data_IF_983173772908
#
_entry.id   IF_983173772908
#
_cell.length_a   1.000
_cell.length_b   1.000
_cell.length_c   1.000
_cell.angle_alpha   90.00
_cell.angle_beta   90.00
_cell.angle_gamma   90.00
#
_symmetry.space_group_name_H-M   'P 1'
#
loop_
_entity.id
_entity.type
_entity.pdbx_description
1 polymer ?
#
# COMPACT_ATOMS: atom_id res chain seq x y z
N UNK A 1 6.21 5.77 -37.15
CA UNK A 1 5.43 4.52 -37.03
C UNK A 1 7.50 3.86 -36.57
N UNK A 2 8.37 3.75 -37.64
CA UNK A 2 9.37 3.05 -36.98
C UNK A 2 10.35 3.49 -35.81
N UNK A 3 10.49 4.81 -35.47
CA UNK A 3 10.95 5.08 -34.70
C UNK A 3 10.45 4.51 -33.04
N UNK A 4 9.04 4.73 -32.85
CA UNK A 4 7.90 4.20 -31.98
C UNK A 4 8.71 2.70 -31.30
N UNK A 5 8.70 1.93 -32.21
CA UNK A 5 8.44 0.75 -32.15
C UNK A 5 10.46 0.06 -32.15
N UNK A 6 11.15 0.99 -32.51
CA UNK A 6 12.66 0.85 -32.06
C UNK A 6 12.58 1.26 -30.39
N UNK A 7 12.19 2.72 -30.68
CA UNK A 7 12.24 2.75 -28.55
C UNK A 7 11.67 1.95 -27.96
N UNK A 8 10.36 0.88 -27.99
CA UNK A 8 9.97 0.16 -27.72
C UNK A 8 10.66 -1.14 -27.31
N UNK A 9 11.33 -1.50 -28.40
CA UNK A 9 12.62 -2.68 -28.50
C UNK A 9 13.45 -2.45 -27.55
N UNK A 10 14.41 -0.69 -27.91
CA UNK A 10 14.94 -0.69 -26.90
C UNK A 10 14.92 -0.64 -25.20
N UNK A 11 13.66 0.15 -25.07
CA UNK A 11 13.41 -0.28 -23.69
C UNK A 11 12.90 -1.37 -22.77
N UNK A 12 12.12 -2.62 -24.10
CA UNK A 12 12.31 -3.79 -23.12
C UNK A 12 13.18 -4.37 -23.21
N UNK A 13 14.38 -4.59 -23.85
CA UNK A 13 15.66 -5.34 -24.06
C UNK A 13 15.85 -4.68 -23.02
N UNK A 14 16.41 -2.81 -22.33
CA UNK A 14 16.73 -2.37 -21.24
C UNK A 14 16.14 -3.16 -20.06
N UNK A 15 15.03 -3.02 -19.52
CA UNK A 15 14.10 -3.55 -18.56
C UNK A 15 14.39 -5.03 -18.28
N UNK A 16 14.18 -6.15 -19.69
CA UNK A 16 14.53 -7.63 -19.35
C UNK A 16 15.97 -7.19 -18.76
N UNK A 17 17.04 -7.19 -19.41
CA UNK A 17 18.58 -6.91 -18.80
C UNK A 17 18.68 -6.48 -17.64
N UNK A 18 18.46 -5.45 -16.97
CA UNK A 18 17.82 -5.02 -15.91
C UNK A 18 17.60 -5.99 -14.83
N UNK A 19 16.27 -6.61 -14.97
CA UNK A 19 15.95 -7.45 -14.34
C UNK A 19 16.49 -9.28 -14.40
N UNK A 20 16.83 -9.21 -15.15
CA UNK A 20 17.96 -10.49 -14.99
C UNK A 20 18.84 -10.21 -14.41
N UNK A 21 19.41 -8.93 -14.14
CA UNK A 21 20.72 -8.88 -13.43
C UNK A 21 20.70 -9.03 -11.93
N UNK A 22 19.19 -8.42 -11.65
CA UNK A 22 18.57 -8.17 -10.26
C UNK A 22 18.44 -9.57 -9.69
N UNK A 23 17.97 -10.16 -10.39
CA UNK A 23 17.29 -11.70 -10.49
C UNK A 23 18.59 -12.86 -10.19
N UNK A 24 19.57 -12.75 -10.77
CA UNK A 24 20.70 -12.90 -10.76
C UNK A 24 21.85 -13.02 -9.65
N UNK A 25 21.41 -11.66 -9.14
CA UNK A 25 21.85 -10.84 -7.96
C UNK A 25 21.39 -11.62 -6.92
N UNK A 26 20.07 -11.88 -6.67
CA UNK A 26 19.32 -12.40 -5.48
C UNK A 26 19.02 -13.51 -5.03
N UNK A 27 19.47 -14.38 -6.39
CA UNK A 27 19.55 -15.72 -6.12
C UNK A 27 20.85 -16.65 -5.46
N UNK A 28 22.11 -15.96 -5.92
CA UNK A 28 23.32 -15.88 -5.01
C UNK A 28 23.30 -15.68 -3.70
N UNK A 29 22.16 -15.22 -3.19
CA UNK A 29 22.25 -14.26 -1.31
C UNK A 29 21.26 -15.74 -0.89
N UNK A 30 20.42 -15.88 -1.47
CA UNK A 30 19.47 -17.09 -0.62
C UNK A 30 19.61 -18.64 -1.08
N UNK A 31 20.37 -19.07 -0.58
CA UNK A 31 20.67 -20.96 -0.94
C UNK A 31 19.65 -21.73 0.15
N UNK A 32 19.40 -20.86 1.02
CA UNK A 32 18.56 -21.84 2.08
C UNK A 32 16.96 -21.62 1.86
N UNK A 33 16.61 -22.98 1.67
CA UNK A 33 15.02 -23.29 2.44
C UNK A 33 13.95 -22.50 1.46
N UNK A 34 12.95 -23.96 0.97
CA UNK A 34 12.36 -23.76 -0.45
C UNK A 34 12.07 -24.16 -1.56
N UNK A 35 11.13 -24.36 -2.48
CA UNK A 35 10.96 -24.23 -3.57
C UNK A 35 10.54 -23.12 -4.14
N UNK A 36 11.09 -21.54 -4.43
CA UNK A 36 10.76 -20.54 -4.69
C UNK A 36 9.81 -19.87 -5.47
N UNK A 37 8.57 -19.81 -5.34
CA UNK A 37 7.61 -19.17 -6.08
C UNK A 37 7.93 -17.51 -6.64
N UNK A 38 9.22 -16.99 -6.09
CA UNK A 38 9.96 -16.12 -6.66
C UNK A 38 9.87 -15.51 -8.24
N UNK A 39 10.72 -16.81 -8.74
CA UNK A 39 10.78 -16.26 -10.41
C UNK A 39 9.84 -15.98 -11.07
N UNK A 40 8.45 -17.38 -10.52
CA UNK A 40 7.27 -17.09 -11.12
C UNK A 40 6.75 -15.59 -11.20
N UNK A 41 6.79 -15.24 -9.99
CA UNK A 41 6.02 -13.61 -9.13
C UNK A 41 6.77 -12.12 -10.00
N UNK A 42 8.57 -12.77 -10.15
CA UNK A 42 9.45 -12.39 -11.01
C UNK A 42 8.66 -11.38 -12.00
N UNK A 43 8.44 -13.02 -12.86
CA UNK A 43 7.88 -13.12 -14.13
C UNK A 43 6.80 -12.50 -14.79
N UNK A 44 5.87 -12.37 -13.65
CA UNK A 44 4.16 -11.60 -13.81
C UNK A 44 4.77 -10.06 -13.49
N UNK A 45 5.97 -9.51 -12.63
CA UNK A 45 5.70 -8.54 -12.98
C UNK A 45 6.53 -7.85 -14.00
N UNK A 46 7.50 -8.20 -14.38
CA UNK A 46 8.39 -8.33 -15.58
C UNK A 46 7.10 -8.22 -16.84
N UNK A 47 6.23 -9.34 -17.09
CA UNK A 47 5.42 -9.45 -17.74
C UNK A 47 4.54 -8.07 -17.86
N UNK A 48 3.56 -7.69 -16.30
CA UNK A 48 2.81 -6.68 -16.71
C UNK A 48 3.51 -5.45 -16.89
N UNK A 49 4.80 -5.01 -16.86
CA UNK A 49 5.67 -3.80 -16.95
C UNK A 49 5.84 -3.75 -18.06
N UNK A 50 6.10 -4.75 -18.96
CA UNK A 50 6.29 -4.80 -20.49
C UNK A 50 4.76 -4.49 -21.16
N UNK A 51 3.94 -5.11 -20.60
CA UNK A 51 2.47 -4.76 -21.01
C UNK A 51 2.31 -3.63 -21.02
N UNK A 52 1.98 -2.47 -19.59
CA UNK A 52 2.05 -1.09 -19.54
C UNK A 52 3.10 -0.47 -20.60
N UNK A 53 4.40 -0.55 -20.78
CA UNK A 53 5.02 -0.19 -21.72
C UNK A 53 4.70 -0.02 -22.97
N UNK A 54 4.40 -1.39 -23.22
CA UNK A 54 3.74 -1.56 -24.92
C UNK A 54 2.18 -0.66 -24.74
N UNK A 55 1.69 -0.62 -24.17
CA UNK A 55 0.47 -0.01 -24.01
C UNK A 55 0.50 1.53 -23.87
N UNK A 56 1.40 2.08 -23.02
CA UNK A 56 1.86 3.40 -23.37
C UNK A 56 2.85 4.15 -24.58
N UNK A 57 3.83 3.43 -24.88
CA UNK A 57 4.33 3.69 -26.44
C UNK A 57 3.51 3.46 -27.53
N UNK A 58 3.00 2.20 -27.66
CA UNK A 58 2.44 1.88 -28.80
C UNK A 58 0.98 2.02 -28.87
N UNK A 59 0.45 2.19 -27.83
CA UNK A 59 -0.85 2.79 -27.93
C UNK A 59 -1.76 4.08 -27.63
N UNK A 60 -1.17 4.99 -27.44
CA UNK A 60 -0.70 6.29 -27.02
C UNK A 60 -2.34 6.61 -27.51
N UNK A 61 -3.20 7.37 -26.09
CA UNK A 61 -4.30 8.00 -26.44
C UNK A 61 -4.82 9.14 -27.85
N UNK A 62 -5.77 8.67 -28.66
CA UNK A 62 -5.41 8.76 -29.81
C UNK A 62 -5.77 10.75 -29.77
N UNK A 63 -5.09 11.42 -30.11
CA UNK A 63 -5.48 12.98 -29.74
C UNK A 63 -5.48 13.69 -31.29
N UNK A 64 -6.43 13.87 -31.67
CA UNK A 64 -6.19 14.86 -33.29
C UNK A 64 -5.69 16.20 -33.38
N UNK A 65 -5.68 17.07 -32.26
CA UNK A 65 -4.91 18.10 -32.17
C UNK A 65 -3.46 18.19 -32.28
N UNK A 66 -2.98 17.19 -31.33
CA UNK A 66 -1.68 16.74 -30.61
C UNK A 66 -1.12 16.42 -32.09
N UNK A 67 -1.62 15.32 -32.91
CA UNK A 67 -1.45 14.83 -33.89
C UNK A 67 -1.56 15.62 -35.08
N UNK A 68 -2.17 16.72 -35.51
CA UNK A 68 -2.26 17.08 -36.65
C UNK A 68 -1.55 18.95 -36.41
N UNK A 69 -1.02 19.03 -35.00
CA UNK A 69 -0.12 19.88 -34.51
C UNK A 69 -0.88 21.57 -34.66
N UNK A 70 -2.41 21.28 -34.05
CA UNK A 70 -3.57 22.66 -34.09
C UNK A 70 -3.84 22.80 -33.03
N UNK A 71 -4.06 23.81 -32.84
CA UNK A 71 -4.90 25.07 -31.40
C UNK A 71 -6.60 24.00 -31.33
N UNK A 72 -6.77 24.07 -30.44
CA UNK A 72 -8.08 23.34 -30.24
C UNK A 72 -9.16 24.55 -30.64
N UNK A 73 -8.48 25.43 -31.17
CA UNK A 73 -10.04 26.75 -31.35
C UNK A 73 -10.20 26.75 -33.13
N UNK A 74 -9.24 25.79 -33.85
CA UNK A 74 -8.89 25.46 -35.07
C UNK A 74 -10.82 24.97 -35.58
N UNK A 75 -11.31 25.52 -36.91
CA UNK A 75 -12.31 25.22 -37.65
C UNK A 75 -12.41 23.72 -38.12
N UNK A 76 -13.64 23.27 -37.92
CA UNK A 76 -13.92 22.22 -38.48
C UNK A 76 -13.67 21.49 -39.40
N UNK A 77 -13.93 22.30 -40.68
CA UNK A 77 -12.99 22.75 -41.83
C UNK A 77 -11.54 22.61 -42.09
N UNK A 78 -11.52 23.20 -41.34
CA UNK A 78 -9.90 23.42 -41.15
C UNK A 78 -8.47 21.49 -41.05
N UNK A 79 -9.65 21.19 -40.02
CA UNK A 79 -9.55 19.83 -39.45
C UNK A 79 -9.68 18.75 -40.25
N UNK A 80 -11.01 18.91 -41.37
CA UNK A 80 -11.10 18.17 -42.34
C UNK A 80 -10.47 18.40 -43.55
N UNK A 81 -9.85 19.70 -43.78
CA UNK A 81 -8.53 19.84 -44.64
C UNK A 81 -7.58 19.11 -44.43
N UNK A 82 -7.31 19.14 -43.43
CA UNK A 82 -5.97 18.71 -42.96
C UNK A 82 -5.56 17.15 -43.27
N UNK A 83 -6.49 16.34 -42.61
CA UNK A 83 -6.91 15.15 -42.38
C UNK A 83 -7.21 14.04 -43.50
N UNK A 84 -7.71 15.10 -44.67
CA UNK A 84 -8.07 14.49 -46.57
C UNK A 84 -6.27 14.69 -46.79
N UNK A 85 -5.65 15.68 -46.62
CA UNK A 85 -4.50 16.14 -46.86
C UNK A 85 -3.24 15.00 -45.92
N UNK A 86 -3.65 14.71 -44.76
CA UNK A 86 -2.70 13.81 -44.07
C UNK A 86 -2.90 12.49 -44.54
N UNK A 87 -4.20 11.99 -44.92
CA UNK A 87 -4.58 10.76 -45.65
C UNK A 87 -3.91 10.42 -46.88
N UNK A 88 -3.45 11.27 -47.99
CA UNK A 88 -2.91 11.10 -49.39
C UNK A 88 -4.08 11.11 -49.91
N UNK A 89 -5.29 11.14 -50.03
CA UNK A 89 -5.75 11.07 -51.18
C UNK A 89 -6.07 12.74 -51.46
N UNK A 90 -5.52 12.34 -53.32
CA UNK A 90 -5.73 13.50 -53.93
C UNK A 90 -6.62 13.86 -54.35
N UNK A 91 -7.24 15.14 -54.35
CA UNK A 91 -8.29 16.07 -54.20
C UNK A 91 -7.81 16.59 -55.98
N UNK A 92 -8.43 15.15 -56.94
CA UNK A 92 -8.22 15.21 -58.13
C UNK A 92 -9.16 16.61 -58.72
N UNK A 93 -8.09 17.02 -59.66
CA UNK A 93 -8.98 18.75 -60.08
C UNK A 93 -9.95 19.05 -60.57
N UNK A 94 -10.91 17.95 -61.00
CA UNK A 94 -12.23 18.06 -61.42
C UNK A 94 -13.57 17.86 -60.38
N UNK A 95 -13.54 19.23 -59.44
CA UNK A 95 -14.26 20.01 -58.24
C UNK A 95 -15.56 18.76 -57.71
N UNK A 96 -15.03 18.81 -56.31
CA UNK A 96 -16.65 18.07 -55.58
C UNK A 96 -16.47 16.10 -55.76
N UNK A 97 -15.26 15.26 -55.49
CA UNK A 97 -15.23 14.42 -55.10
C UNK A 97 -15.92 14.37 -53.58
N UNK A 98 -16.89 14.25 -53.17
CA UNK A 98 -17.57 14.03 -51.69
C UNK A 98 -16.79 12.69 -50.74
N UNK A 99 -15.33 13.16 -50.70
CA UNK A 99 -14.15 12.61 -50.04
C UNK A 99 -15.20 12.36 -48.78
N UNK A 100 -15.65 10.92 -48.83
CA UNK A 100 -16.33 10.34 -47.91
C UNK A 100 -15.20 10.09 -46.95
N UNK A 101 -15.24 10.92 -45.58
CA UNK A 101 -14.28 10.07 -44.42
C UNK A 101 -15.09 9.19 -43.55
N UNK A 102 -14.27 8.28 -42.84
CA UNK A 102 -14.72 7.28 -41.95
C UNK A 102 -15.85 8.13 -40.72
N UNK A 103 -16.95 7.10 -41.15
CA UNK A 103 -18.54 8.06 -40.27
C UNK A 103 -18.12 8.24 -38.82
N UNK A 104 -17.02 7.49 -38.26
CA UNK A 104 -16.85 7.95 -36.81
C UNK A 104 -15.85 9.01 -36.71
N UNK A 105 -15.19 9.76 -37.65
CA UNK A 105 -14.35 10.99 -37.86
C UNK A 105 -15.57 11.86 -38.02
N UNK A 106 -16.39 11.54 -39.04
CA UNK A 106 -17.20 12.51 -39.33
C UNK A 106 -18.05 13.06 -38.17
N UNK A 107 -18.55 11.84 -37.39
CA UNK A 107 -19.51 12.24 -36.21
C UNK A 107 -18.73 13.03 -35.19
N UNK A 108 -17.32 12.48 -35.08
CA UNK A 108 -16.29 13.74 -34.24
C UNK A 108 -16.37 14.79 -34.51
N UNK A 109 -15.85 15.01 -35.82
CA UNK A 109 -15.72 16.18 -36.99
C UNK A 109 -17.04 17.31 -36.20
N UNK A 110 -18.25 16.15 -36.21
CA UNK A 110 -19.50 17.17 -35.91
C UNK A 110 -19.77 17.98 -34.54
N UNK A 111 -19.74 16.94 -33.90
CA UNK A 111 -19.77 16.95 -32.51
C UNK A 111 -18.51 18.16 -32.01
N UNK A 112 -17.36 18.22 -32.53
CA UNK A 112 -16.31 19.05 -31.95
C UNK A 112 -16.84 20.79 -32.87
N UNK A 113 -17.54 20.82 -33.70
CA UNK A 113 -18.68 22.09 -33.71
C UNK A 113 -18.69 23.20 -32.54
N UNK A 114 -19.20 22.26 -31.70
CA UNK A 114 -19.69 23.19 -30.53
C UNK A 114 -18.26 23.52 -29.63
N UNK A 115 -18.19 24.63 -29.42
CA UNK A 115 -16.93 24.77 -27.87
C UNK A 115 -17.45 23.85 -26.71
N UNK A 116 -18.46 23.45 -26.67
CA UNK A 116 -18.72 23.07 -25.51
C UNK A 116 -18.12 21.70 -25.38
N UNK A 117 -18.15 20.80 -26.64
CA UNK A 117 -17.68 19.59 -26.96
C UNK A 117 -16.29 19.66 -26.74
N UNK A 118 -15.99 20.29 -27.48
CA UNK A 118 -14.21 20.60 -27.33
C UNK A 118 -13.65 20.29 -25.98
N UNK A 119 -14.69 21.57 -25.34
CA UNK A 119 -14.24 21.38 -23.99
C UNK A 119 -14.15 19.95 -22.98
N UNK A 120 -15.03 19.38 -23.53
CA UNK A 120 -15.97 17.94 -23.43
C UNK A 120 -14.54 16.87 -23.47
N UNK A 121 -13.73 17.16 -24.98
CA UNK A 121 -12.59 16.18 -25.39
C UNK A 121 -11.55 16.35 -25.15
N UNK A 122 -11.22 17.58 -24.45
CA UNK A 122 -10.14 18.02 -23.76
C UNK A 122 -10.10 16.94 -22.33
N UNK A 123 -10.72 16.95 -21.72
CA UNK A 123 -11.46 16.14 -20.46
C UNK A 123 -11.45 14.87 -20.87
N UNK A 124 -12.17 13.95 -21.74
CA UNK A 124 -12.62 12.57 -21.66
C UNK A 124 -11.45 11.78 -23.14
N UNK A 125 -11.24 13.28 -23.85
CA UNK A 125 -10.31 12.39 -25.02
C UNK A 125 -11.14 11.82 -26.39
N UNK A 126 -10.70 11.87 -27.18
CA UNK A 126 -11.04 11.17 -28.37
C UNK A 126 -12.30 10.25 -28.45
N UNK A 127 -11.64 9.10 -27.60
CA UNK A 127 -12.02 7.66 -27.55
C UNK A 127 -13.70 8.29 -27.31
N UNK A 128 -13.81 8.86 -25.98
CA UNK A 128 -14.98 8.82 -25.59
C UNK A 128 -16.23 9.78 -26.28
N UNK A 129 -15.80 10.98 -27.04
CA UNK A 129 -16.70 11.58 -27.85
C UNK A 129 -17.06 10.93 -29.31
N UNK A 130 -16.23 9.81 -29.37
CA UNK A 130 -16.31 9.15 -30.70
C UNK A 130 -17.17 8.04 -30.84
N UNK A 131 -16.92 7.12 -29.47
CA UNK A 131 -17.84 6.08 -29.86
C UNK A 131 -19.27 6.12 -28.88
N UNK A 132 -19.21 6.91 -27.46
CA UNK A 132 -20.19 7.19 -27.24
C UNK A 132 -21.77 8.21 -28.22
N UNK A 133 -22.45 7.98 -28.70
CA UNK A 133 -23.83 7.79 -29.19
C UNK A 133 -24.99 9.05 -28.82
N UNK A 134 -24.77 8.57 -27.37
CA UNK A 134 -25.97 8.36 -26.36
C UNK A 134 -25.60 9.74 -25.39
N UNK A 135 -24.08 9.90 -25.25
CA UNK A 135 -24.23 11.04 -24.10
C UNK A 135 -24.20 12.48 -24.78
N UNK A 136 -24.54 12.96 -23.89
CA UNK A 136 -24.86 14.82 -23.78
C UNK A 136 -24.52 15.40 -22.90
N UNK A 137 -24.72 14.57 -21.79
CA UNK A 137 -23.90 15.05 -20.87
C UNK A 137 -22.52 15.09 -20.23
N UNK A 138 -21.59 15.99 -19.53
CA UNK A 138 -20.67 14.97 -18.40
C UNK A 138 -20.44 14.49 -17.66
N UNK A 139 -22.24 14.06 -17.64
CA UNK A 139 -21.90 13.29 -16.22
C UNK A 139 -21.86 11.57 -16.96
N UNK A 140 -22.48 11.54 -18.49
CA UNK A 140 -22.72 10.24 -19.17
C UNK A 140 -21.45 10.20 -19.89
N UNK A 141 -20.73 11.41 -20.40
CA UNK A 141 -18.81 10.79 -20.53
C UNK A 141 -18.48 10.49 -19.49
N UNK A 142 -18.61 11.10 -18.34
CA UNK A 142 -17.54 10.38 -17.13
C UNK A 142 -17.88 9.22 -16.87
N UNK A 143 -19.34 8.42 -16.81
CA UNK A 143 -19.85 7.31 -16.62
C UNK A 143 -19.60 6.26 -17.40
N UNK A 144 -19.25 6.55 -19.18
CA UNK A 144 -18.42 5.47 -19.88
C UNK A 144 -17.30 5.61 -19.92
N UNK A 145 -16.61 6.64 -19.52
CA UNK A 145 -15.28 6.62 -19.65
C UNK A 145 -14.72 5.63 -18.21
N UNK A 146 -15.43 5.78 -17.50
CA UNK A 146 -14.85 4.82 -16.14
C UNK A 146 -14.20 3.74 -15.82
N UNK A 147 -15.33 2.83 -16.38
CA UNK A 147 -14.95 1.40 -16.54
C UNK A 147 -13.22 1.05 -17.12
N UNK A 148 -12.87 1.51 -18.04
CA UNK A 148 -11.40 1.32 -18.15
C UNK A 148 -10.62 1.35 -17.45
N UNK A 149 -10.44 2.74 -16.91
CA UNK A 149 -9.70 3.07 -15.34
C UNK A 149 -9.21 2.20 -14.81
N UNK A 150 -11.17 2.07 -14.48
CA UNK A 150 -10.97 1.16 -12.96
C UNK A 150 -10.63 -0.76 -13.40
N UNK A 151 -11.14 -0.88 -14.72
CA UNK A 151 -10.54 -2.40 -14.55
C UNK A 151 -9.07 -2.41 -14.55
N UNK A 152 -8.14 -0.81 -15.04
CA UNK A 152 -6.57 -0.96 -15.33
C UNK A 152 -6.47 -0.81 -13.34
N UNK A 153 -6.94 -0.02 -13.02
CA UNK A 153 -6.51 -0.30 -11.40
C UNK A 153 -6.85 -1.47 -10.71
N UNK A 154 -8.00 -2.15 -10.77
CA UNK A 154 -8.58 -4.03 -10.65
C UNK A 154 -7.00 -4.52 -10.89
N UNK A 155 -6.70 -4.43 -11.92
CA UNK A 155 -5.19 -5.31 -12.86
C UNK A 155 -4.01 -5.23 -11.86
N UNK A 156 -4.16 -3.67 -11.50
CA UNK A 156 -2.58 -3.07 -11.27
C UNK A 156 -2.87 -3.81 -9.50
N UNK A 157 -3.65 -3.97 -8.78
CA UNK A 157 -4.20 -4.06 -7.59
C UNK A 157 -3.57 -5.84 -7.05
N UNK A 158 -4.58 -6.56 -8.35
CA UNK A 158 -4.31 -7.78 -8.38
C UNK A 158 -2.82 -8.40 -8.60
N UNK A 159 -1.73 -7.84 -9.17
CA UNK A 159 -0.51 -7.98 -9.65
C UNK A 159 -0.06 -7.28 -8.33
N UNK A 160 0.27 -6.47 -7.93
CA UNK A 160 0.55 -6.10 -6.40
C UNK A 160 0.14 -6.70 -5.12
N UNK A 161 -0.82 -7.22 -4.96
CA UNK A 161 -1.77 -8.35 -4.46
C UNK A 161 -0.81 -9.82 -4.38
N UNK A 162 -0.96 -10.45 -5.34
CA UNK A 162 0.00 -11.56 -5.97
C UNK A 162 1.21 -11.40 -5.39
N UNK A 163 2.40 -10.22 -5.54
CA UNK A 163 4.14 -9.78 -5.28
C UNK A 163 3.86 -9.66 -3.61
N UNK A 164 2.35 -9.07 -3.03
CA UNK A 164 2.63 -9.36 -1.90
C UNK A 164 2.37 -10.84 -1.08
N UNK A 165 1.97 -11.30 -1.63
CA UNK A 165 1.35 -12.86 -1.37
C UNK A 165 2.08 -12.90 0.27
N UNK A 166 1.69 -14.02 0.96
CA UNK A 166 1.86 -14.43 2.57
C UNK A 166 3.39 -15.57 1.93
N UNK A 167 4.60 -15.30 2.83
CA UNK A 167 5.77 -16.51 2.67
C UNK A 167 6.67 -15.25 1.76
N UNK A 168 6.39 -14.29 1.63
CA UNK A 168 7.42 -13.20 0.75
C UNK A 168 8.18 -12.26 1.76
N UNK A 169 7.84 -11.88 2.98
CA UNK A 169 8.03 -11.09 4.12
C UNK A 169 7.37 -9.66 3.83
N UNK A 170 6.72 -9.51 2.82
CA UNK A 170 6.30 -8.04 1.70
C UNK A 170 4.89 -7.86 2.69
N UNK A 171 4.22 -8.46 3.28
CA UNK A 171 2.54 -8.49 3.80
C UNK A 171 2.37 -6.85 4.17
N UNK A 172 3.23 -6.25 4.78
CA UNK A 172 3.33 -5.02 5.05
C UNK A 172 3.07 -3.67 3.94
N UNK A 173 3.85 -4.34 3.12
CA UNK A 173 4.18 -3.05 1.94
C UNK A 173 2.59 -3.77 1.22
N UNK A 174 2.20 -4.52 0.92
CA UNK A 174 0.85 -4.56 0.57
C UNK A 174 0.02 -3.41 1.01
N UNK A 175 -0.49 -3.33 2.75
CA UNK A 175 -1.23 -2.55 2.49
C UNK A 175 -1.41 -1.06 2.25
N UNK A 176 -0.14 -0.64 2.11
CA UNK A 176 0.42 0.40 1.92
C UNK A 176 0.61 0.61 0.32
N UNK A 177 0.90 -0.13 -0.65
CA UNK A 177 0.70 -0.03 -2.20
C UNK A 177 -0.47 -0.42 -2.45
N UNK A 178 -1.26 -0.59 -1.95
CA UNK A 178 -2.80 -0.97 -2.47
C UNK A 178 -3.54 0.28 -1.64
N UNK A 179 -3.67 0.82 -0.50
CA UNK A 179 -3.89 2.16 -0.26
C UNK A 179 -3.40 3.09 -1.18
N UNK A 180 -2.17 2.98 -1.51
CA UNK A 180 -1.88 4.57 -2.41
C UNK A 180 -2.33 4.26 -3.64
N UNK A 181 -2.52 3.11 -4.45
CA UNK A 181 -3.18 2.45 -5.42
C UNK A 181 -4.94 2.96 -5.50
N UNK A 182 -5.43 2.91 -4.28
CA UNK A 182 -6.66 3.32 -3.81
C UNK A 182 -6.57 5.06 -4.02
N UNK A 183 -5.88 5.69 -2.91
CA UNK A 183 -5.83 7.13 -3.39
C UNK A 183 -5.51 7.74 -4.54
N UNK A 184 -4.66 7.15 -5.57
CA UNK A 184 -4.57 7.57 -6.99
C UNK A 184 -5.78 7.17 -7.54
N UNK A 185 -6.38 6.61 -7.40
CA UNK A 185 -7.99 6.12 -8.50
C UNK A 185 -8.97 6.96 -7.53
N UNK A 186 -8.83 7.65 -6.73
CA UNK A 186 -9.71 8.43 -5.91
C UNK A 186 -9.26 10.00 -6.82
N UNK A 187 -7.82 10.06 -6.30
CA UNK A 187 -7.25 11.56 -7.57
C UNK A 187 -7.69 11.69 -8.50
N UNK A 188 -7.91 10.36 -9.07
CA UNK A 188 -7.87 10.40 -11.26
C UNK A 188 -9.66 10.56 -11.02
N UNK A 189 -10.66 9.89 -10.17
CA UNK A 189 -11.99 10.27 -10.19
C UNK A 189 -11.94 11.76 -10.06
N UNK A 190 -11.68 12.49 -8.68
CA UNK A 190 -11.63 13.70 -8.30
C UNK A 190 -10.96 14.86 -9.43
N UNK A 191 -10.15 14.19 -10.55
CA UNK A 191 -9.35 15.04 -11.14
C UNK A 191 -10.45 14.96 -12.56
N UNK A 192 -11.23 13.88 -13.07
CA UNK A 192 -11.94 13.43 -13.99
C UNK A 192 -13.34 14.08 -14.29
N UNK A 193 -14.13 13.91 -12.56
CA UNK A 193 -15.11 14.87 -12.14
C UNK A 193 -15.22 16.07 -11.98
N UNK A 194 -14.31 16.57 -11.45
CA UNK A 194 -14.56 18.45 -10.86
C UNK A 194 -13.58 19.15 -11.35
N UNK A 195 -11.99 18.59 -11.28
CA UNK A 195 -10.93 19.56 -11.56
C UNK A 195 -10.97 20.27 -13.35
N UNK A 196 -11.87 19.44 -13.92
CA UNK A 196 -11.45 19.28 -15.41
C UNK A 196 -12.54 19.87 -15.79
N UNK A 197 -13.62 20.64 -14.47
CA UNK A 197 -14.81 21.08 -15.05
C UNK A 197 -14.47 22.75 -14.99
N UNK A 198 -13.41 23.24 -14.59
CA UNK A 198 -13.02 25.06 -14.78
C UNK A 198 -11.77 25.12 -15.67
N UNK A 199 -11.29 24.51 -16.51
CA UNK A 199 -10.24 24.36 -17.36
C UNK A 199 -10.38 26.04 -17.81
N UNK A 200 -10.04 26.81 -18.33
CA UNK A 200 -10.01 28.09 -19.17
C UNK A 200 -9.22 27.81 -20.40
N UNK A 201 -9.92 27.61 -21.55
CA UNK A 201 -9.44 27.49 -22.92
C UNK A 201 -8.56 28.40 -23.32
N UNK A 202 -7.57 28.95 -23.30
CA UNK A 202 -6.68 30.14 -23.79
C UNK A 202 -7.47 30.42 -24.96
N UNK A 203 -7.22 31.81 -24.92
CA UNK A 203 -8.04 32.51 -26.25
C UNK A 203 -7.48 32.03 -27.70
N UNK A 204 -5.76 31.63 -28.00
CA UNK A 204 -5.10 31.48 -28.53
C UNK A 204 -5.59 29.47 -29.12
N UNK A 205 -6.13 28.89 -28.22
CA UNK A 205 -5.87 27.68 -28.00
C UNK A 205 -5.21 26.55 -27.79
N UNK A 206 -3.98 27.61 -28.59
CA UNK A 206 -2.60 26.81 -28.49
C UNK A 206 -2.06 26.58 -27.02
N UNK A 207 -1.34 25.07 -26.58
CA UNK A 207 -1.27 25.03 -25.26
C UNK A 207 -2.19 24.97 -24.41
N UNK A 208 -3.37 24.05 -24.61
CA UNK A 208 -4.25 23.79 -24.03
C UNK A 208 -3.97 22.21 -23.68
N UNK A 209 -4.17 22.16 -22.21
CA UNK A 209 -3.62 21.18 -21.47
C UNK A 209 -5.19 19.97 -21.59
N UNK A 210 -4.20 18.96 -22.67
CA UNK A 210 -4.81 17.73 -22.83
C UNK A 210 -5.05 17.00 -21.39
N UNK A 211 -5.66 17.21 -20.35
CA UNK A 211 -5.94 16.27 -18.94
C UNK A 211 -6.06 14.68 -19.33
N UNK A 212 -7.08 14.36 -20.31
CA UNK A 212 -6.94 12.97 -20.60
C UNK A 212 -5.52 12.29 -20.64
N UNK A 213 -4.75 12.92 -21.47
CA UNK A 213 -3.33 12.34 -21.83
C UNK A 213 -2.52 12.73 -20.35
N UNK A 214 -2.53 13.70 -19.83
CA UNK A 214 -1.84 13.63 -18.59
C UNK A 214 -2.20 12.72 -17.74
N UNK A 215 -3.79 12.23 -17.47
CA UNK A 215 -3.71 11.73 -16.54
C UNK A 215 -3.98 10.01 -16.89
N UNK A 216 -3.78 9.83 -18.18
CA UNK A 216 -3.59 8.78 -18.78
C UNK A 216 -1.86 8.35 -18.89
N UNK A 217 -0.62 9.00 -18.98
CA UNK A 217 0.65 9.23 -18.48
C UNK A 217 0.93 8.91 -16.98
N UNK A 218 0.40 9.71 -16.28
CA UNK A 218 0.70 9.81 -14.48
C UNK A 218 -0.08 8.03 -14.11
N UNK A 219 -0.89 7.50 -14.87
CA UNK A 219 -1.45 6.16 -14.35
C UNK A 219 -0.47 5.08 -14.76
N UNK A 220 0.04 5.45 -15.89
CA UNK A 220 1.02 4.27 -16.60
C UNK A 220 1.96 4.46 -15.89
N UNK A 221 2.55 5.55 -15.76
CA UNK A 221 3.77 5.85 -14.67
C UNK A 221 3.51 4.99 -13.20
N UNK A 222 2.80 5.32 -12.88
CA UNK A 222 1.87 4.54 -11.24
C UNK A 222 2.14 3.32 -11.95
N UNK A 223 1.82 2.87 -12.23
CA UNK A 223 1.05 1.37 -12.87
C UNK A 223 2.83 0.93 -12.93
N UNK A 224 3.27 1.51 -13.53
CA UNK A 224 4.51 0.72 -14.31
C UNK A 224 6.36 0.70 -12.67
N UNK A 225 5.56 2.02 -11.95
CA UNK A 225 6.55 2.36 -11.05
C UNK A 225 6.50 1.59 -9.55
N UNK A 226 5.18 1.12 -9.13
CA UNK A 226 4.40 0.65 -8.08
C UNK A 226 5.01 -0.84 -7.67
N UNK A 227 4.99 -1.76 -8.75
CA UNK A 227 5.01 -2.92 -8.56
C UNK A 227 6.90 -2.99 -8.69
N UNK A 228 7.49 -1.99 -8.94
CA UNK A 228 9.15 -2.46 -9.30
C UNK A 228 9.62 -1.79 -7.76
N UNK A 229 8.58 -0.69 -7.08
CA UNK A 229 9.38 -0.36 -5.95
C UNK A 229 8.61 -1.82 -4.85
N UNK A 230 7.93 -2.23 -4.69
CA UNK A 230 7.56 -3.50 -3.87
C UNK A 230 8.37 -4.85 -3.88
N UNK A 231 9.06 -4.74 -5.22
CA UNK A 231 10.29 -5.35 -5.16
C UNK A 231 11.52 -5.41 -4.55
N UNK A 232 11.60 -3.98 -5.05
CA UNK A 232 13.06 -3.67 -4.28
C UNK A 232 13.09 -3.34 -2.95
N UNK A 233 11.79 -2.96 -2.48
CA UNK A 233 11.52 -2.66 -0.81
C UNK A 233 12.46 -3.77 -0.15
N UNK A 234 12.73 -4.11 1.13
CA UNK A 234 13.22 -5.17 2.00
C UNK A 234 11.86 -5.64 2.30
N UNK A 235 12.49 -6.78 2.63
CA UNK A 235 11.21 -8.04 3.22
C UNK A 235 11.50 -7.44 4.46
N UNK A 236 10.16 -7.08 5.00
CA UNK A 236 9.85 -6.56 6.79
C UNK A 236 10.47 -8.21 7.62
N UNK A 237 11.31 -8.17 8.46
CA UNK A 237 11.61 -9.91 8.55
C UNK A 237 9.83 -9.52 10.22
N UNK A 238 9.26 -10.04 9.42
CA UNK A 238 8.20 -9.86 10.90
C UNK A 238 7.12 -10.30 10.22
N UNK A 239 7.55 -11.47 11.62
CA UNK A 239 6.37 -13.08 11.79
C UNK A 239 7.22 -13.61 11.08
N UNK A 240 8.44 -14.55 11.26
CA UNK A 240 8.74 -15.86 11.74
C UNK A 240 7.67 -16.23 12.51
N UNK A 241 7.23 -17.53 12.40
CA UNK A 241 6.05 -18.17 13.21
C UNK A 241 6.72 -17.99 14.29
N UNK A 242 5.65 -18.23 15.50
CA UNK A 242 5.53 -18.25 17.03
C UNK A 242 7.36 -18.47 17.48
N UNK A 243 8.00 -19.74 16.62
CA UNK A 243 9.34 -19.77 16.99
C UNK A 243 10.09 -19.01 16.39
N UNK A 244 10.06 -17.92 16.21
CA UNK A 244 10.86 -16.95 15.59
C UNK A 244 11.08 -15.82 17.12
N UNK A 245 10.31 -16.10 17.44
CA UNK A 245 9.88 -15.42 19.03
C UNK A 245 11.16 -16.10 19.87
N UNK A 246 11.64 -17.61 19.57
CA UNK A 246 12.37 -18.41 20.59
C UNK A 246 13.55 -18.23 20.98
N UNK A 247 14.39 -18.00 19.65
CA UNK A 247 15.58 -17.06 20.48
C UNK A 247 15.76 -16.09 21.08
N UNK A 248 15.33 -15.18 20.89
CA UNK A 248 15.64 -13.81 21.80
C UNK A 248 14.98 -14.06 23.56
N UNK A 249 13.56 -15.32 23.09
CA UNK A 249 12.72 -15.57 24.20
C UNK A 249 14.27 -16.34 25.28
N UNK A 250 14.82 -17.43 24.29
CA UNK A 250 16.22 -17.88 25.18
C UNK A 250 17.17 -17.48 25.59
N UNK A 251 17.84 -16.44 24.70
CA UNK A 251 18.84 -15.61 25.25
C UNK A 251 18.16 -14.72 26.48
N UNK A 252 17.05 -14.06 26.88
CA UNK A 252 16.21 -13.29 27.71
C UNK A 252 16.71 -14.67 28.78
N UNK A 253 15.77 -15.83 28.54
CA UNK A 253 15.46 -16.69 29.78
C UNK A 253 17.31 -17.22 30.61
N UNK A 254 18.47 -17.59 29.44
CA UNK A 254 19.65 -17.57 29.61
C UNK A 254 20.18 -16.60 30.85
N UNK A 255 19.56 -15.21 30.09
CA UNK A 255 20.25 -14.03 31.09
C UNK A 255 19.65 -14.01 32.51
N UNK A 256 18.23 -13.59 32.65
CA UNK A 256 17.58 -14.27 33.94
C UNK A 256 18.07 -15.33 34.34
N UNK A 257 19.01 -16.50 34.26
CA UNK A 257 19.08 -17.92 35.14
C UNK A 257 20.29 -17.31 35.64
N UNK A 258 21.19 -16.38 34.60
CA UNK A 258 22.67 -16.57 34.85
C UNK A 258 22.52 -14.99 36.19
N UNK A 259 21.49 -14.30 36.10
CA UNK A 259 21.02 -12.78 37.28
C UNK A 259 20.57 -13.87 38.58
N UNK A 260 19.91 -14.57 38.49
CA UNK A 260 19.54 -15.55 39.33
C UNK A 260 20.55 -16.17 40.41
N UNK A 261 21.53 -17.02 39.14
CA UNK A 261 22.28 -17.88 40.39
C UNK A 261 23.36 -16.42 40.81
N UNK A 262 23.80 -15.11 40.20
CA UNK A 262 24.32 -14.43 40.75
C UNK A 262 23.73 -13.64 42.36
N UNK A 263 22.75 -13.59 41.98
CA UNK A 263 21.44 -12.69 42.99
C UNK A 263 21.85 -13.99 44.17
N UNK A 264 21.42 -15.30 44.13
CA UNK A 264 21.75 -16.48 45.24
C UNK A 264 23.54 -16.48 45.75
N UNK A 265 24.35 -16.07 44.93
CA UNK A 265 25.46 -15.66 45.61
C UNK A 265 25.97 -14.82 46.13
N UNK A 266 25.14 -13.70 45.89
CA UNK A 266 25.57 -12.20 46.39
C UNK A 266 25.08 -12.18 47.67
N UNK A 267 23.44 -13.27 48.16
CA UNK A 267 22.36 -12.97 49.19
C UNK A 267 23.38 -14.27 50.00
N UNK A 268 24.16 -15.00 49.56
CA UNK A 268 24.91 -15.97 50.29
C UNK A 268 26.07 -15.10 51.33
N UNK A 269 26.55 -14.58 50.46
CA UNK A 269 27.90 -13.42 50.85
C UNK A 269 27.81 -12.56 51.90
N UNK A 270 26.44 -11.67 51.32
CA UNK A 270 25.90 -10.95 52.54
C UNK A 270 25.53 -11.34 53.91
N UNK A 271 25.11 -12.59 54.14
CA UNK A 271 24.69 -13.29 54.71
C UNK A 271 26.00 -13.91 55.43
N UNK A 272 27.21 -13.94 55.20
CA UNK A 272 28.16 -14.57 55.81
C UNK A 272 28.84 -13.37 56.98
N UNK A 273 28.93 -12.40 56.53
CA UNK A 273 29.62 -11.19 57.27
C UNK A 273 28.37 -10.71 58.28
N UNK A 274 28.30 -10.46 59.70
CA UNK A 274 28.06 -9.70 60.59
C UNK A 274 27.01 -8.69 60.60
N UNK A 275 28.13 -7.51 59.96
CA UNK A 275 27.73 -6.30 59.34
C UNK A 275 26.90 -6.19 58.41
N UNK A 276 27.27 -6.79 57.22
CA UNK A 276 26.22 -6.57 56.09
C UNK A 276 24.83 -7.28 56.22
N UNK A 277 24.96 -8.40 57.12
CA UNK A 277 23.72 -9.05 57.77
C UNK A 277 22.44 -8.10 58.38
N UNK A 278 23.30 -7.43 59.79
CA UNK A 278 22.49 -6.69 60.39
C UNK A 278 22.04 -5.54 59.56
N UNK A 279 22.45 -4.84 58.44
CA UNK A 279 22.07 -4.10 57.79
C UNK A 279 21.22 -4.49 56.51
N UNK A 280 21.41 -5.46 56.03
CA UNK A 280 20.47 -6.28 55.40
C UNK A 280 19.17 -6.29 56.14
N UNK A 281 19.27 -7.19 57.25
CA UNK A 281 17.77 -7.17 57.99
C UNK A 281 16.90 -5.85 58.35
N UNK A 282 18.42 -4.93 58.79
CA UNK A 282 17.72 -3.42 59.20
C UNK A 282 16.88 -3.29 57.85
N UNK A 283 17.28 -3.17 56.75
CA UNK A 283 16.53 -2.67 54.92
C UNK A 283 15.38 -3.66 54.97
N UNK A 284 15.50 -4.79 55.41
CA UNK A 284 13.86 -5.37 55.08
C UNK A 284 12.91 -5.10 56.03
N UNK A 285 13.45 -5.01 57.61
CA UNK A 285 12.31 -4.68 58.61
C UNK A 285 12.08 -3.15 58.37
N UNK A 286 12.72 -2.33 57.57
CA UNK A 286 12.32 -0.63 57.30
C UNK A 286 11.26 -1.42 56.44
N UNK A 287 11.87 -1.71 55.18
CA UNK A 287 11.16 -2.05 53.80
C UNK A 287 9.53 -2.69 54.32
N UNK A 288 9.62 -3.47 55.12
CA UNK A 288 8.41 -4.55 55.67
C UNK A 288 7.35 -3.43 56.55
N UNK A 289 8.06 -2.41 57.20
CA UNK A 289 7.57 -1.27 57.81
C UNK A 289 7.06 -0.71 56.91
N UNK A 290 7.40 -0.25 55.74
CA UNK A 290 6.60 1.14 54.81
C UNK A 290 5.73 0.41 53.91
N UNK A 291 6.13 -0.88 53.79
CA UNK A 291 4.74 -2.07 53.00
C UNK A 291 3.69 -1.93 53.43
N UNK A 292 4.07 -2.23 55.33
CA UNK A 292 2.90 -2.09 56.38
C UNK A 292 2.07 -1.14 56.07
N UNK A 293 2.85 0.20 55.78
CA UNK A 293 2.32 1.68 56.13
C UNK A 293 1.55 1.98 54.60
N UNK A 294 1.98 1.46 53.66
CA UNK A 294 1.08 1.99 52.54
C UNK A 294 -0.01 0.91 52.55
N UNK A 295 -0.13 -0.56 53.00
CA UNK A 295 -1.14 -1.39 52.94
C UNK A 295 -2.49 -0.77 53.91
N UNK A 296 -1.63 0.36 54.65
CA UNK A 296 -2.74 0.10 56.20
C UNK A 296 -3.47 1.84 55.73
N UNK A 297 -3.02 2.34 54.77
CA UNK A 297 -3.10 3.87 54.33
C UNK A 297 -4.70 3.69 53.65
N UNK A 298 -5.42 4.06 53.79
CA UNK A 298 -6.47 4.30 53.10
C UNK A 298 -6.80 4.68 51.83
N UNK A 299 -5.84 5.59 51.84
CA UNK A 299 -5.80 6.12 50.24
C UNK A 299 -4.75 5.76 49.20
N UNK A 300 -4.41 4.72 50.03
CA UNK A 300 -3.95 3.63 48.65
C UNK A 300 -4.57 2.15 48.48
N UNK A 301 -5.27 2.24 49.78
CA UNK A 301 -6.19 1.18 49.38
C UNK A 301 -7.53 1.56 48.73
N UNK A 302 -7.81 2.91 48.51
CA UNK A 302 -8.93 3.31 47.79
C UNK A 302 -8.37 3.61 45.76
N UNK A 303 -7.23 3.70 46.43
CA UNK A 303 -6.56 3.86 44.87
C UNK A 303 -6.46 2.79 43.88
N UNK A 304 -5.86 2.05 44.86
CA UNK A 304 -5.57 0.40 44.05
C UNK A 304 -7.04 -0.07 44.20
N UNK A 305 -8.47 0.01 44.46
CA UNK A 305 -9.54 -0.45 44.05
C UNK A 305 -10.19 0.10 43.37
N UNK A 306 -9.65 1.36 43.17
CA UNK A 306 -10.13 2.02 41.48
C UNK A 306 -9.62 1.51 40.43
N UNK A 307 -8.37 1.25 40.51
CA UNK A 307 -7.15 0.56 39.29
C UNK A 307 -7.76 -0.91 39.75
N UNK A 308 -9.04 -1.62 40.22
CA UNK A 308 -9.21 -2.82 40.13
C UNK A 308 -8.19 -3.85 41.17
N UNK A 309 -7.06 -3.45 41.53
CA UNK A 309 -6.10 -3.83 42.52
C UNK A 309 -5.99 -3.91 43.81
N UNK A 310 -7.43 -3.69 44.19
CA UNK A 310 -7.28 -3.88 45.85
C UNK A 310 -7.14 -4.67 46.70
N UNK A 311 -6.48 -4.98 47.66
CA UNK A 311 -6.74 -5.65 48.74
C UNK A 311 -7.53 -6.36 49.93
N UNK A 312 -9.01 -5.52 49.82
CA UNK A 312 -9.47 -6.25 50.68
C UNK A 312 -10.72 -7.44 49.47
N UNK A 313 -11.50 -7.92 50.54
CA UNK A 313 -12.69 -8.77 49.45
C UNK A 313 -13.07 -8.07 48.71
N UNK A 314 -13.55 -7.76 47.33
CA UNK A 314 -14.57 -7.21 46.68
C UNK A 314 -15.73 -7.07 47.48
N UNK A 315 -16.43 -6.00 48.40
CA UNK A 315 -17.81 -5.90 48.95
C UNK A 315 -18.30 -6.13 47.41
N UNK A 316 -19.37 -7.24 47.58
CA UNK A 316 -20.50 -7.22 46.55
C UNK A 316 -21.54 -6.36 47.07
N UNK A 317 -21.62 -5.21 46.99
CA UNK A 317 -22.79 -4.00 46.85
C UNK A 317 -23.79 -4.85 46.84
N UNK A 318 -24.13 -5.77 45.95
CA UNK A 318 -25.02 -6.77 45.35
C UNK A 318 -24.84 -8.27 46.57
N UNK A 319 -25.58 -8.12 47.60
CA UNK A 319 -25.49 -9.22 48.85
C UNK A 319 -26.12 -10.53 48.69
N UNK A 320 -25.48 -10.82 47.92
CA UNK A 320 -25.99 -12.44 47.69
C UNK A 320 -25.10 -13.45 47.33
N UNK A 321 -23.67 -13.79 48.22
CA UNK A 321 -23.14 -14.88 47.63
C UNK A 321 -22.08 -14.83 48.90
N UNK A 322 -22.01 -15.92 49.92
CA UNK A 322 -20.79 -15.42 51.30
C UNK A 322 -20.21 -16.66 50.85
N UNK A 323 -18.98 -15.97 50.13
CA UNK A 323 -17.68 -16.63 49.55
C UNK A 323 -16.74 -15.04 49.43
N UNK A 324 -16.05 -15.42 50.81
CA UNK A 324 -14.83 -13.86 50.35
C UNK A 324 -14.05 -14.09 49.50
N UNK A 325 -14.51 -13.47 48.79
CA UNK A 325 -13.62 -13.31 47.30
C UNK A 325 -12.32 -12.51 47.50
N UNK A 326 -11.29 -13.22 47.53
CA UNK A 326 -9.89 -12.90 47.43
C UNK A 326 -9.51 -11.66 46.67
N UNK A 327 -8.83 -10.33 46.96
CA UNK A 327 -8.86 -9.34 45.70
C UNK A 327 -7.66 -9.96 44.84
N UNK A 328 -8.31 -9.29 43.64
CA UNK A 328 -7.31 -10.01 42.30
C UNK A 328 -5.74 -10.12 42.05
N UNK A 329 -5.32 -9.02 42.97
CA UNK A 329 -3.57 -9.10 43.01
C UNK A 329 -3.54 -10.59 43.83
N UNK A 330 -3.97 -10.90 45.04
CA UNK A 330 -3.50 -11.46 45.92
C UNK A 330 -3.81 -13.29 45.15
N UNK A 331 -5.13 -12.84 44.46
CA UNK A 331 -5.55 -14.55 43.49
C UNK A 331 -3.89 -14.64 42.29
N UNK A 332 -3.79 -13.11 41.76
CA UNK A 332 -2.77 -13.55 40.97
C UNK A 332 -1.06 -13.94 41.28
N UNK A 333 -1.50 -13.31 42.52
CA UNK A 333 0.41 -13.47 42.91
C UNK A 333 0.04 -14.92 43.78
N UNK A 334 -1.09 -15.62 44.14
CA UNK A 334 -0.80 -16.97 44.31
C UNK A 334 -1.05 -17.56 43.54
N UNK A 335 -1.73 -17.42 42.37
CA UNK A 335 -1.69 -18.30 40.86
C UNK A 335 -0.27 -18.45 40.57
N UNK A 336 0.41 -17.25 40.38
CA UNK A 336 1.97 -17.51 39.84
C UNK A 336 3.18 -18.35 40.92
N UNK A 337 2.58 -18.12 42.46
CA UNK A 337 3.76 -18.73 43.78
C UNK A 337 3.48 -20.41 43.57
N UNK A 338 2.05 -20.60 43.30
CA UNK A 338 1.39 -22.12 42.95
C UNK A 338 1.90 -22.54 41.64
N UNK A 339 2.11 -22.20 40.29
CA UNK A 339 2.32 -21.96 39.53
C UNK A 339 3.87 -22.47 39.14
N UNK A 340 4.40 -21.59 39.78
CA UNK A 340 6.06 -21.95 39.71
C UNK A 340 6.53 -22.92 41.09
N UNK A 341 5.76 -23.39 42.30
CA UNK A 341 5.75 -24.54 42.78
C UNK A 341 5.65 -25.64 42.27
N UNK A 342 4.64 -25.63 41.69
CA UNK A 342 4.29 -26.91 40.85
C UNK A 342 5.06 -26.80 39.46
N UNK A 343 5.80 -26.60 38.72
CA UNK A 343 7.10 -25.78 37.69
C UNK A 343 8.28 -26.82 38.42
N UNK A 344 8.68 -26.35 39.52
CA UNK A 344 9.65 -26.82 40.37
C UNK A 344 9.25 -28.36 40.74
N UNK A 345 8.35 -28.70 41.61
CA UNK A 345 8.06 -29.86 42.14
C UNK A 345 8.31 -30.93 40.47
N UNK A 346 7.96 -31.02 39.04
CA UNK A 346 7.94 -31.39 38.26
C UNK A 346 9.11 -31.56 37.37
N UNK A 347 10.33 -30.90 37.83
CA UNK A 347 11.51 -30.37 37.71
C UNK A 347 12.17 -31.54 38.72
N UNK A 348 11.80 -31.87 39.75
CA UNK A 348 12.68 -32.42 40.96
C UNK A 348 12.07 -34.34 40.61
N UNK A 349 10.89 -34.38 39.81
CA UNK A 349 10.54 -35.88 39.21
C UNK A 349 10.96 -36.55 37.90
N UNK A 350 11.73 -35.45 37.63
CA UNK A 350 12.28 -36.13 36.25
C UNK A 350 13.98 -36.34 36.65
#
# INVERSE_FOLDING_TARGET
>A
MPLVSLSFLFTSIAITAAWLYITRRNSSANVSALPSLHPFLSAIVLLHSLFILHSAIVCPPANLFNRLNVPLTTSVERIRFLLVREAGIATDTAGAATIQLPKGIEYLLNKLNSAESRMLYTRFGQRAIQTCQHCSSSADYALFALPRPLLAYIRSAAVISFVTTRGMGKERWRTYALTALLCAALVEAYMVVIASATVPIPRDGRGAIMWHDIIFLCRHVLFFILPIITIILPSSSTFGGPLAFLPPALMNLEQAITRAHLLKYVRGSVMRRAELRERASRWWSRDAREGSWGRNDENVQRTAEKLGLGYGPFGNEDGVGEGIAEGKLKMGARMAVETLKGGFNNLQST
#
